data_IF_550422526988
#
_entry.id   IF_550422526988
#
_cell.length_a   1.000
_cell.length_b   1.000
_cell.length_c   1.000
_cell.angle_alpha   90.00
_cell.angle_beta   90.00
_cell.angle_gamma   90.00
#
_symmetry.space_group_name_H-M   'P 1'
#
loop_
_entity.id
_entity.type
_entity.pdbx_description
1 polymer ?
#
# COMPACT_ATOMS: atom_id res chain seq x y z
N UNK A 1 -0.10 -10.56 -18.71
CA UNK A 1 0.53 -10.96 -17.02
C UNK A 1 1.74 -10.12 -16.82
N UNK A 2 1.81 -9.80 -15.82
CA UNK A 2 3.41 -9.17 -15.52
C UNK A 2 4.67 -10.17 -15.37
N UNK A 3 5.75 -9.55 -15.57
CA UNK A 3 6.99 -10.59 -15.31
C UNK A 3 7.28 -10.36 -13.52
N UNK A 4 7.94 -11.49 -13.19
CA UNK A 4 8.22 -11.50 -11.42
C UNK A 4 9.10 -10.40 -11.15
N UNK A 5 9.60 -9.82 -12.33
CA UNK A 5 10.60 -8.22 -11.75
C UNK A 5 9.69 -7.24 -11.46
N UNK A 6 8.43 -7.38 -12.93
CA UNK A 6 7.14 -6.66 -13.01
C UNK A 6 6.69 -6.31 -11.55
N UNK A 7 5.94 -7.56 -11.01
CA UNK A 7 5.14 -7.96 -10.21
C UNK A 7 5.91 -7.31 -8.84
N UNK A 8 7.85 -7.85 -8.23
CA UNK A 8 8.30 -7.35 -7.49
C UNK A 8 8.31 -5.54 -7.35
N UNK A 9 8.55 -5.28 -8.06
CA UNK A 9 8.39 -3.29 -8.40
C UNK A 9 7.14 -2.78 -8.43
N UNK A 10 5.53 -3.32 -8.25
CA UNK A 10 4.67 -3.31 -8.15
C UNK A 10 4.49 -3.08 -6.62
N UNK A 11 4.45 -4.36 -6.27
CA UNK A 11 4.25 -5.09 -5.06
C UNK A 11 5.07 -3.87 -3.84
N UNK A 12 6.50 -3.55 -4.13
CA UNK A 12 7.22 -2.73 -3.66
C UNK A 12 6.64 -1.51 -3.88
N UNK A 13 6.34 -0.94 -4.76
CA UNK A 13 5.39 0.31 -4.95
C UNK A 13 4.66 0.79 -3.80
N UNK A 14 3.80 -0.11 -3.75
CA UNK A 14 2.39 -0.28 -2.41
C UNK A 14 3.03 -0.27 -1.14
N UNK A 15 4.24 -1.12 -0.70
CA UNK A 15 4.79 -0.94 0.57
C UNK A 15 5.52 0.03 0.49
N UNK A 16 6.26 0.80 0.01
CA UNK A 16 7.04 1.67 0.07
C UNK A 16 6.05 2.93 0.37
N UNK A 17 4.90 3.44 -0.29
CA UNK A 17 3.89 4.34 -0.33
C UNK A 17 3.73 3.82 1.21
N UNK A 18 3.06 2.81 1.92
CA UNK A 18 2.23 2.55 3.19
C UNK A 18 3.86 2.85 4.19
N UNK A 19 4.95 2.48 4.16
CA UNK A 19 6.09 2.97 4.89
C UNK A 19 6.18 4.31 5.08
N UNK A 20 6.34 5.19 4.31
CA UNK A 20 6.17 6.52 3.46
C UNK A 20 4.77 7.34 4.62
N UNK A 21 3.83 6.76 4.54
CA UNK A 21 2.61 7.74 5.65
C UNK A 21 2.87 7.47 6.86
N UNK A 22 3.20 5.84 7.30
CA UNK A 22 3.87 5.16 8.36
C UNK A 22 4.28 5.59 9.34
N UNK A 23 5.71 6.15 8.36
CA UNK A 23 6.78 7.04 9.40
C UNK A 23 6.13 8.29 9.72
N UNK A 24 5.16 8.95 8.39
CA UNK A 24 4.87 10.59 8.98
C UNK A 24 3.63 10.39 10.37
N UNK A 25 2.96 9.40 10.16
CA UNK A 25 1.62 9.11 11.14
C UNK A 25 2.65 8.79 12.68
N UNK A 26 3.61 7.65 12.73
CA UNK A 26 4.21 7.51 13.69
C UNK A 26 5.03 8.73 14.59
N UNK A 27 5.49 10.13 13.89
CA UNK A 27 6.20 10.73 13.76
C UNK A 27 5.80 11.93 15.02
N UNK A 28 4.21 11.43 15.10
CA UNK A 28 3.58 12.54 16.38
C UNK A 28 2.41 11.50 17.32
N UNK A 29 2.62 11.08 17.91
CA UNK A 29 2.33 10.37 18.86
C UNK A 29 0.73 10.77 19.45
N UNK A 30 0.73 11.89 19.40
CA UNK A 30 -0.73 12.08 19.80
C UNK A 30 -1.82 12.26 18.52
N UNK A 31 -1.21 13.18 17.29
CA UNK A 31 -1.76 12.97 15.98
C UNK A 31 -1.76 11.78 15.80
N UNK A 32 -1.07 10.22 16.23
CA UNK A 32 -1.32 9.18 15.88
C UNK A 32 -2.73 8.60 16.27
N UNK A 33 -2.85 8.60 17.62
CA UNK A 33 -3.84 8.31 18.43
C UNK A 33 -5.20 9.00 18.63
N UNK A 34 -4.89 10.33 17.62
CA UNK A 34 -6.35 10.56 17.10
C UNK A 34 -6.88 10.02 16.12
N UNK A 35 -6.08 10.17 15.18
CA UNK A 35 -6.35 9.84 13.60
C UNK A 35 -6.50 8.14 13.98
N UNK A 36 -5.89 7.11 14.84
CA UNK A 36 -6.53 5.78 15.15
C UNK A 36 -7.95 5.56 15.52
N UNK A 37 -8.34 6.72 16.80
CA UNK A 37 -9.80 6.91 17.09
C UNK A 37 -10.77 7.20 15.75
N UNK A 38 -9.93 8.43 15.28
CA UNK A 38 -11.00 8.17 14.00
C UNK A 38 -11.29 7.22 13.32
N UNK A 39 -10.40 6.44 13.03
CA UNK A 39 -10.69 5.25 11.69
C UNK A 39 -11.48 4.32 12.58
N UNK A 40 -10.78 3.95 13.80
CA UNK A 40 -11.88 2.52 14.79
C UNK A 40 -13.19 3.12 14.63
N UNK A 41 -14.03 5.12 14.91
CA UNK A 41 -14.99 5.18 14.87
C UNK A 41 -15.71 5.20 12.97
N UNK A 42 -14.73 4.93 12.20
CA UNK A 42 -15.50 5.08 10.76
C UNK A 42 -15.42 4.20 10.16
N UNK A 43 -14.94 3.31 10.62
CA UNK A 43 -14.47 1.90 10.21
C UNK A 43 -15.78 0.86 10.67
N UNK A 44 -16.83 1.82 10.74
CA UNK A 44 -18.80 1.06 11.27
C UNK A 44 -18.48 0.75 9.70
N UNK A 45 -19.84 -0.62 9.79
CA UNK A 45 -20.56 -0.40 8.16
C UNK A 45 -21.32 0.18 7.91
N UNK A 46 -21.04 0.98 7.02
CA UNK A 46 -21.62 2.46 6.35
C UNK A 46 -21.40 3.23 6.12
N UNK A 47 -19.61 3.97 6.04
CA UNK A 47 -19.30 5.29 5.60
C UNK A 47 -19.33 5.02 4.50
N UNK A 48 -19.98 5.89 3.37
CA UNK A 48 -19.65 6.40 2.11
C UNK A 48 -18.71 6.75 1.88
N UNK A 49 -18.00 6.19 0.32
CA UNK A 49 -16.63 6.14 0.15
C UNK A 49 -15.38 5.33 1.03
N UNK A 50 -15.78 4.56 1.85
CA UNK A 50 -15.25 3.34 2.34
C UNK A 50 -15.59 1.76 2.00
N UNK A 51 -15.93 1.60 0.58
CA UNK A 51 -16.06 0.24 0.03
C UNK A 51 -14.54 -0.59 0.89
N UNK A 52 -14.72 -1.78 0.80
CA UNK A 52 -14.03 -2.40 2.55
C UNK A 52 -12.20 -1.97 1.92
N UNK A 53 -11.44 -1.22 3.41
CA UNK A 53 -10.52 -1.00 3.00
C UNK A 53 -9.41 -2.52 3.54
N UNK A 54 -10.38 -3.27 3.16
CA UNK A 54 -9.59 -4.67 3.34
C UNK A 54 -10.49 -5.75 1.74
N UNK A 55 -10.57 -5.06 0.48
CA UNK A 55 -10.95 -5.61 -0.35
C UNK A 55 -12.41 -6.02 -0.28
N UNK A 56 -12.70 -6.35 -1.95
CA UNK A 56 -14.10 -7.33 -2.28
C UNK A 56 -14.59 -8.67 -1.01
N UNK A 57 -15.44 -8.86 -0.25
CA UNK A 57 -15.59 -9.67 0.26
C UNK A 57 -16.12 -10.90 -0.41
N UNK A 58 -16.36 -10.59 -1.51
CA UNK A 58 -16.68 -11.73 -2.90
C UNK A 58 -15.67 -12.07 -3.50
N UNK A 59 -15.60 -13.31 -4.49
CA UNK A 59 -14.50 -13.78 -5.53
C UNK A 59 -14.99 -12.03 -6.96
N UNK A 60 -13.72 -11.95 -6.64
CA UNK A 60 -13.22 -10.73 -7.84
C UNK A 60 -12.82 -11.45 -8.93
N UNK A 61 -13.19 -11.01 -10.58
CA UNK A 61 -13.08 -11.57 -12.11
C UNK A 61 -11.83 -11.03 -11.76
N UNK A 62 -11.20 -11.85 -12.59
CA UNK A 62 -10.01 -11.02 -13.10
C UNK A 62 -9.61 -9.70 -13.95
N UNK A 63 -11.02 -9.39 -14.43
CA UNK A 63 -11.61 -8.26 -15.53
C UNK A 63 -11.83 -6.88 -14.46
N UNK A 64 -11.99 -7.50 -12.88
CA UNK A 64 -12.59 -6.58 -11.91
C UNK A 64 -10.82 -6.41 -11.28
N UNK A 65 -10.31 -6.85 -11.44
CA UNK A 65 -8.91 -6.71 -9.97
C UNK A 65 -8.13 -5.71 -10.76
N UNK A 66 -8.16 -5.31 -12.43
CA UNK A 66 -7.06 -4.73 -13.11
C UNK A 66 -7.82 -3.35 -12.47
N UNK A 67 -9.39 -3.35 -12.86
CA UNK A 67 -10.23 -2.00 -12.69
C UNK A 67 -9.94 -1.50 -11.10
N UNK A 68 -9.91 -2.49 -10.62
CA UNK A 68 -9.62 -2.19 -8.69
C UNK A 68 -8.43 -1.39 -8.64
N UNK A 69 -7.08 -2.06 -8.37
CA UNK A 69 -5.78 -1.60 -8.67
C UNK A 69 -5.74 -0.31 -8.98
N UNK A 70 -5.70 -0.24 -10.51
CA UNK A 70 -6.10 1.22 -11.07
C UNK A 70 -6.73 2.35 -10.06
N UNK A 71 -7.58 2.30 -9.37
CA UNK A 71 -8.10 2.70 -8.82
C UNK A 71 -7.09 3.69 -7.31
N UNK A 72 -6.60 2.09 -6.81
CA UNK A 72 -5.83 2.81 -5.60
C UNK A 72 -4.55 3.00 -6.41
N UNK A 73 -4.08 2.86 -7.73
CA UNK A 73 -3.04 3.61 -8.25
C UNK A 73 -3.64 5.43 -8.17
N UNK A 74 -4.83 5.47 -8.95
CA UNK A 74 -4.85 7.28 -9.10
C UNK A 74 -5.17 7.62 -7.79
N UNK A 75 -5.44 6.77 -6.50
CA UNK A 75 -5.49 7.54 -5.15
C UNK A 75 -4.23 7.72 -4.51
N UNK A 76 -3.13 6.67 -4.66
CA UNK A 76 -1.81 6.78 -4.43
C UNK A 76 -0.93 7.57 -5.23
N UNK A 77 -1.20 7.88 -6.52
CA UNK A 77 -0.56 9.21 -7.35
C UNK A 77 -0.76 10.34 -6.99
N UNK A 78 -1.96 11.02 -6.00
CA UNK A 78 -2.20 12.35 -5.29
C UNK A 78 -0.90 12.61 -4.55
N UNK A 79 -0.14 13.33 -4.63
CA UNK A 79 0.55 13.76 -3.28
C UNK A 79 -0.15 14.16 -1.98
N UNK A 80 0.05 13.58 -0.70
CA UNK A 80 -0.44 13.84 0.51
C UNK A 80 0.16 15.12 0.55
N UNK A 81 -0.64 16.33 1.65
CA UNK A 81 -0.33 17.72 1.40
C UNK A 81 -0.90 17.55 3.11
N UNK A 82 -1.89 16.71 3.88
CA UNK A 82 -2.07 16.70 5.31
C UNK A 82 -1.50 15.61 5.76
N UNK A 83 -2.08 15.60 7.10
CA UNK A 83 -1.42 14.67 8.17
C UNK A 83 -2.92 13.48 7.71
N UNK A 84 -3.92 14.00 7.52
CA UNK A 84 -5.36 12.85 7.17
C UNK A 84 -5.24 12.62 6.04
N UNK A 85 -4.35 13.13 4.84
CA UNK A 85 -3.64 12.59 3.35
C UNK A 85 -2.70 11.27 3.59
N UNK A 86 -2.24 11.37 4.33
CA UNK A 86 -1.04 10.45 5.01
C UNK A 86 -1.97 9.16 5.97
N UNK A 87 -2.94 9.14 6.27
CA UNK A 87 -3.68 8.46 6.96
C UNK A 87 -4.31 7.38 6.23
N UNK A 88 -5.17 8.54 4.95
CA UNK A 88 -6.29 7.65 4.08
C UNK A 88 -5.04 6.75 2.86
N UNK A 89 -3.78 7.51 2.40
CA UNK A 89 -2.38 6.55 2.25
C UNK A 89 -1.95 5.87 2.53
N UNK A 90 -1.72 5.35 4.26
CA UNK A 90 -1.23 4.23 5.02
C UNK A 90 -2.30 3.12 4.19
N UNK A 91 -3.51 3.49 4.63
CA UNK A 91 -4.85 2.61 3.96
C UNK A 91 -5.19 2.19 3.19
N UNK A 92 -4.78 3.05 1.88
CA UNK A 92 -5.08 2.59 0.49
C UNK A 92 -3.62 1.79 0.23
N UNK A 93 -2.62 2.59 0.56
CA UNK A 93 -1.61 1.28 0.23
C UNK A 93 -1.35 0.05 0.96
N UNK A 94 -1.89 -0.29 1.98
CA UNK A 94 -1.84 -1.86 2.72
C UNK A 94 -2.88 -2.27 1.97
N UNK A 95 -4.01 -1.82 1.95
CA UNK A 95 -5.02 -2.61 1.03
C UNK A 95 -4.51 -2.99 -0.53
N UNK A 96 -4.05 -2.23 -1.09
CA UNK A 96 -3.54 -2.28 -1.96
C UNK A 96 -2.61 -3.58 -2.54
N UNK A 97 -1.46 -3.21 -1.10
CA UNK A 97 -0.71 -4.21 -1.23
C UNK A 97 -0.90 -6.15 -1.33
N UNK A 98 -1.89 -5.94 -0.46
CA UNK A 98 -2.51 -7.58 0.44
C UNK A 98 -3.60 -7.69 -1.38
N UNK A 99 -4.36 -6.73 -1.64
CA UNK A 99 -5.24 -7.51 -2.69
C UNK A 99 -4.10 -7.71 -4.21
N UNK A 100 -3.28 -6.67 -4.11
CA UNK A 100 -2.18 -6.76 -5.60
C UNK A 100 -1.13 -8.53 -5.20
N UNK A 101 -1.08 -8.66 -3.66
CA UNK A 101 -0.35 -9.79 -3.67
C UNK A 101 -1.44 -11.24 -3.50
N UNK A 102 -2.51 -11.13 -3.54
CA UNK A 102 -3.45 -12.08 -3.24
C UNK A 102 -3.86 -12.46 -4.75
N UNK A 103 -3.92 -11.39 -5.37
CA UNK A 103 -4.85 -11.64 -7.22
C UNK A 103 -3.96 -11.54 -7.94
N UNK A 104 -2.52 -11.23 -7.74
CA UNK A 104 -1.81 -10.77 -8.94
C UNK A 104 -0.35 -11.80 -8.52
N UNK A 105 0.56 -11.56 -7.73
CA UNK A 105 1.48 -12.59 -6.96
C UNK A 105 1.25 -13.86 -6.90
N UNK A 106 0.93 -14.23 -6.03
CA UNK A 106 0.36 -15.05 -5.61
C UNK A 106 -0.10 -16.42 -6.73
N UNK A 107 -1.35 -15.93 -7.73
CA UNK A 107 -1.53 -16.47 -8.88
C UNK A 107 -0.60 -16.63 -9.58
N UNK A 108 0.74 -15.67 -9.88
CA UNK A 108 1.60 -15.98 -11.36
C UNK A 108 2.78 -16.70 -10.97
N UNK A 109 3.04 -16.84 -9.21
CA UNK A 109 3.98 -17.50 -8.92
C UNK A 109 3.74 -18.50 -8.19
N UNK A 110 2.72 -19.62 -7.92
CA UNK A 110 1.95 -20.32 -7.22
C UNK A 110 2.97 -22.16 -7.46
N UNK A 111 3.31 -21.86 -8.68
CA UNK A 111 4.06 -23.49 -9.10
C UNK A 111 5.16 -23.35 -9.71
N UNK A 112 5.92 -21.86 -9.60
CA UNK A 112 6.81 -21.86 -10.47
C UNK A 112 7.93 -21.19 -9.71
N UNK A 113 8.96 -22.19 -8.60
CA UNK A 113 10.11 -21.62 -7.96
C UNK A 113 10.89 -21.07 -8.55
N UNK A 114 11.23 -21.27 -10.24
CA UNK A 114 12.32 -20.10 -10.66
C UNK A 114 12.06 -18.63 -11.13
N UNK A 115 10.22 -18.66 -11.11
CA UNK A 115 9.79 -17.07 -10.94
C UNK A 115 9.62 -16.54 -9.76
N UNK A 116 9.35 -17.51 -8.66
CA UNK A 116 9.40 -17.17 -7.56
C UNK A 116 10.84 -16.43 -7.04
N UNK A 117 11.84 -17.23 -7.45
CA UNK A 117 13.23 -16.74 -6.75
C UNK A 117 13.39 -15.73 -7.79
N UNK A 118 13.06 -15.12 -8.83
CA UNK A 118 13.34 -13.94 -9.48
C UNK A 118 12.72 -12.69 -8.47
N UNK A 119 11.07 -13.05 -8.54
CA UNK A 119 10.65 -12.23 -7.66
C UNK A 119 11.46 -11.60 -6.47
N UNK A 120 11.52 -12.77 -5.62
CA UNK A 120 11.94 -12.51 -4.74
C UNK A 120 13.35 -12.03 -4.00
N UNK A 121 14.37 -12.47 -5.34
CA UNK A 121 15.43 -11.85 -5.35
C UNK A 121 15.65 -10.51 -5.50
N UNK A 122 14.40 -9.71 -6.46
CA UNK A 122 14.46 -8.68 -6.90
C UNK A 122 13.47 -7.83 -5.62
N UNK A 123 12.32 -8.26 -4.98
CA UNK A 123 12.29 -7.93 -3.80
C UNK A 123 13.44 -7.61 -2.41
N UNK A 124 13.93 -8.22 -2.55
CA UNK A 124 15.38 -7.98 -2.00
C UNK A 124 16.16 -6.77 -2.17
N UNK A 125 16.15 -6.45 -3.54
CA UNK A 125 17.34 -5.67 -3.81
C UNK A 125 16.64 -3.91 -3.84
N UNK A 126 15.28 -4.36 -3.78
CA UNK A 126 14.41 -3.19 -3.57
C UNK A 126 14.30 -2.74 -2.42
N UNK A 127 13.80 -3.31 -1.44
CA UNK A 127 13.96 -3.95 0.38
C UNK A 127 15.30 -2.93 0.36
N UNK A 128 16.70 -3.25 0.37
CA UNK A 128 17.61 -2.56 0.43
C UNK A 128 17.96 -1.05 0.21
N UNK A 129 17.17 -1.15 -0.94
CA UNK A 129 17.59 0.55 -1.64
C UNK A 129 16.82 1.82 -0.53
N UNK A 130 15.35 0.91 -0.29
CA UNK A 130 14.74 2.03 1.23
C UNK A 130 15.75 1.61 2.38
N UNK A 131 16.06 1.04 3.24
CA UNK A 131 16.98 0.87 4.11
C UNK A 131 17.93 1.81 4.10
N UNK A 132 18.60 1.98 2.71
CA UNK A 132 19.81 2.72 2.45
C UNK A 132 19.25 4.28 2.57
N UNK A 133 18.13 4.93 1.82
CA UNK A 133 17.73 6.01 1.98
C UNK A 133 16.62 6.19 3.12
N UNK A 134 17.15 6.77 4.24
CA UNK A 134 16.57 7.36 5.35
C UNK A 134 16.02 8.25 4.93
N UNK A 135 14.71 8.31 5.25
CA UNK A 135 13.25 9.49 4.96
C UNK A 135 13.90 10.49 6.19
N UNK A 136 14.95 11.61 5.17
CA UNK A 136 14.71 13.23 5.83
C UNK A 136 13.16 13.65 5.78
N UNK A 137 12.57 13.24 7.34
CA UNK A 137 11.60 13.83 7.42
C UNK A 137 11.46 15.31 7.30
N UNK A 138 11.27 15.70 5.82
CA UNK A 138 10.30 17.17 5.15
C UNK A 138 9.99 18.30 6.00
N UNK A 139 9.28 17.32 7.06
CA UNK A 139 8.11 17.96 8.00
C UNK A 139 8.76 18.19 9.23
N UNK A 140 10.26 18.44 9.71
CA UNK A 140 10.47 18.96 10.74
C UNK A 140 10.71 20.60 10.48
N UNK A 141 10.91 20.95 9.35
CA UNK A 141 10.59 22.70 9.47
C UNK A 141 9.80 23.40 8.69
N UNK A 142 8.76 23.67 9.26
CA UNK A 142 7.79 24.32 8.55
C UNK A 142 7.85 24.81 10.20
N UNK A 143 7.70 26.41 9.87
CA UNK A 143 7.46 27.85 11.24
C UNK A 143 6.37 27.86 11.95
#
# INVERSE_FOLDING_TARGET
MLDPIQLAHKHYYYISHYQIAADVICSDPIRRDQARAAVDSVAGPGTPGVAPLFGPTRTVRDDEVDGILEQYDRVLAIEAKSYDDFLHRLQYAFAAGIFFYSHKVTPALRHDEELFNMYDTEMGKLSQILHEVQPTSGLVDRP
#
